data_IF_039263154683
#
_entry.id   IF_039263154683
#
_cell.length_a   1.000
_cell.length_b   1.000
_cell.length_c   1.000
_cell.angle_alpha   90.00
_cell.angle_beta   90.00
_cell.angle_gamma   90.00
#
_symmetry.space_group_name_H-M   'P 1'
#
loop_
_entity.id
_entity.type
_entity.pdbx_description
1 polymer ?
#
# COMPACT_ATOMS: atom_id res chain seq x y z
N UNK A 1 4.50 10.67 18.43
CA UNK A 1 5.42 10.21 17.22
C UNK A 1 5.85 11.65 16.73
N UNK A 2 7.28 11.85 16.36
CA UNK A 2 7.65 12.73 15.53
C UNK A 2 7.52 12.96 14.45
N UNK A 3 6.91 14.28 13.56
CA UNK A 3 5.93 14.15 12.28
C UNK A 3 7.31 14.58 11.68
N UNK A 4 8.06 14.44 10.45
CA UNK A 4 9.10 14.49 9.88
C UNK A 4 8.43 15.72 8.80
N UNK A 5 8.98 16.93 8.70
CA UNK A 5 8.37 17.81 7.28
C UNK A 5 9.47 17.96 6.51
N UNK A 6 10.93 17.28 6.81
CA UNK A 6 12.37 17.99 6.06
C UNK A 6 13.12 16.43 6.34
N UNK A 7 13.79 16.61 5.11
CA UNK A 7 14.51 15.23 5.08
C UNK A 7 15.89 16.42 4.67
N UNK A 8 17.21 15.45 5.60
CA UNK A 8 18.38 15.87 5.32
C UNK A 8 19.87 15.04 4.98
N UNK A 9 19.69 15.63 3.93
CA UNK A 9 20.61 14.74 2.75
C UNK A 9 22.31 15.76 2.63
N UNK A 10 23.30 15.50 2.85
CA UNK A 10 24.62 16.10 2.32
C UNK A 10 24.54 17.43 3.28
N UNK A 11 23.99 17.97 4.19
CA UNK A 11 23.69 19.30 4.61
C UNK A 11 22.38 20.09 4.21
N UNK A 12 21.90 19.55 3.18
CA UNK A 12 20.94 20.40 1.99
C UNK A 12 19.61 19.56 3.09
N UNK A 13 18.48 20.63 3.29
CA UNK A 13 17.10 20.11 3.51
C UNK A 13 16.14 20.31 2.61
N UNK A 14 15.67 19.16 2.30
CA UNK A 14 14.49 18.66 1.38
C UNK A 14 13.10 18.66 2.08
N UNK A 15 12.24 19.94 1.53
CA UNK A 15 10.90 20.03 2.35
C UNK A 15 10.38 18.52 1.18
N UNK A 16 9.50 17.95 3.09
CA UNK A 16 8.94 16.76 1.75
C UNK A 16 6.89 17.40 2.10
N UNK A 17 6.46 16.93 0.86
CA UNK A 17 4.80 17.07 0.89
C UNK A 17 4.38 16.06 2.23
N UNK A 18 4.37 16.16 2.81
CA UNK A 18 3.34 15.32 4.18
C UNK A 18 1.84 14.97 4.36
N UNK A 19 1.26 15.33 2.86
CA UNK A 19 -0.48 15.48 2.80
C UNK A 19 -0.58 13.95 2.49
N UNK A 20 -1.33 12.79 2.99
CA UNK A 20 -1.55 11.68 3.01
C UNK A 20 -2.03 11.12 1.85
N UNK A 21 -2.25 12.24 0.92
CA UNK A 21 -2.90 11.59 -0.16
C UNK A 21 -1.65 11.73 -1.18
N UNK A 22 -0.28 12.05 -1.32
CA UNK A 22 0.40 11.73 -1.44
C UNK A 22 1.58 10.80 -1.23
N UNK A 23 1.45 10.32 0.04
CA UNK A 23 1.82 9.36 0.52
C UNK A 23 1.47 7.75 0.04
N UNK A 24 -0.25 7.66 0.01
CA UNK A 24 -1.04 6.89 -1.06
C UNK A 24 -0.55 7.19 -2.59
N UNK A 25 -0.63 8.13 -3.11
CA UNK A 25 -0.21 7.97 -4.35
C UNK A 25 1.35 7.32 -4.71
N UNK A 26 2.55 7.53 -3.85
CA UNK A 26 3.61 7.13 -3.84
C UNK A 26 3.27 5.28 -3.55
N UNK A 27 2.73 5.24 -2.71
CA UNK A 27 2.68 3.68 -2.65
C UNK A 27 2.30 2.95 -3.63
N UNK A 28 1.60 3.38 -4.08
CA UNK A 28 0.81 3.04 -5.70
C UNK A 28 1.32 3.16 -6.73
N UNK A 29 2.27 4.48 -6.99
CA UNK A 29 3.30 4.24 -7.77
C UNK A 29 4.50 2.76 -7.56
N UNK A 30 5.14 2.97 -6.24
CA UNK A 30 5.96 1.61 -5.90
C UNK A 30 5.40 0.20 -6.31
N UNK A 31 4.06 0.14 -6.40
CA UNK A 31 3.28 -0.78 -7.05
C UNK A 31 3.13 -1.18 -8.33
N UNK A 32 2.86 -0.36 -9.09
CA UNK A 32 2.75 -0.19 -10.80
C UNK A 32 4.01 -1.01 -11.35
N UNK A 33 3.64 -2.00 -11.86
CA UNK A 33 4.59 -2.66 -12.34
C UNK A 33 4.49 -2.04 -14.01
N UNK A 34 3.93 -1.57 -14.66
CA UNK A 34 3.93 -1.33 -16.00
C UNK A 34 4.97 -0.22 -16.28
N UNK A 35 5.52 0.14 -15.18
CA UNK A 35 6.27 1.55 -15.39
C UNK A 35 7.47 0.74 -14.80
N UNK A 36 8.96 1.02 -15.24
CA UNK A 36 9.81 0.66 -14.92
C UNK A 36 10.69 1.13 -13.57
N UNK A 37 11.40 0.73 -13.00
CA UNK A 37 11.45 0.76 -11.37
C UNK A 37 12.07 2.22 -11.85
N UNK A 38 13.04 2.33 -12.70
CA UNK A 38 14.05 3.77 -12.62
C UNK A 38 12.56 4.84 -12.89
N UNK A 39 11.99 4.78 -13.53
CA UNK A 39 10.52 5.85 -13.68
C UNK A 39 9.98 6.07 -12.43
N UNK A 40 9.41 4.97 -11.66
CA UNK A 40 9.14 4.46 -10.21
C UNK A 40 9.45 5.40 -9.37
N UNK A 41 11.11 5.06 -9.38
CA UNK A 41 12.18 6.13 -8.18
C UNK A 41 11.84 7.32 -8.45
N UNK A 42 12.03 8.09 -9.67
CA UNK A 42 12.02 9.83 -10.11
C UNK A 42 10.37 10.17 -9.85
N UNK A 43 9.73 9.10 -9.94
CA UNK A 43 7.90 9.89 -9.78
C UNK A 43 7.98 9.78 -7.83
N UNK A 44 8.27 8.85 -7.30
CA UNK A 44 7.96 8.69 -6.41
C UNK A 44 9.15 10.19 -5.22
N UNK A 45 10.02 10.33 -5.52
CA UNK A 45 10.85 11.81 -5.04
C UNK A 45 10.24 12.82 -5.78
N UNK A 46 10.16 13.18 -6.86
CA UNK A 46 8.79 14.14 -7.24
C UNK A 46 7.95 14.52 -6.63
N UNK A 47 6.60 13.23 -6.37
CA UNK A 47 6.18 13.44 -5.47
C UNK A 47 6.21 13.98 -4.09
N UNK A 48 7.18 13.43 -3.61
CA UNK A 48 7.60 13.49 -2.23
C UNK A 48 8.29 14.80 -1.87
N UNK A 49 9.15 15.63 -3.03
CA UNK A 49 10.14 16.58 -2.89
C UNK A 49 9.72 17.44 -3.81
N UNK A 50 9.32 17.37 -5.04
CA UNK A 50 8.71 18.10 -6.07
C UNK A 50 10.29 18.33 -6.95
N UNK A 51 11.05 19.06 -7.44
CA UNK A 51 11.82 19.27 -8.71
C UNK A 51 12.96 19.32 -7.85
N UNK A 52 13.09 19.91 -6.65
CA UNK A 52 14.43 19.78 -5.81
C UNK A 52 14.82 18.50 -5.21
N UNK A 53 14.27 17.44 -5.11
CA UNK A 53 14.45 16.24 -4.76
C UNK A 53 15.06 15.17 -6.37
N UNK A 54 14.26 16.05 -7.57
CA UNK A 54 15.09 15.52 -8.49
C UNK A 54 16.71 16.12 -8.87
N UNK A 55 17.07 16.91 -8.11
CA UNK A 55 18.14 17.71 -8.29
C UNK A 55 19.08 17.00 -7.23
N UNK A 56 18.56 16.35 -6.37
CA UNK A 56 19.83 15.64 -5.51
C UNK A 56 20.67 14.70 -5.90
N UNK A 57 21.87 15.47 -5.44
CA UNK A 57 22.95 14.64 -6.17
C UNK A 57 23.24 12.92 -6.14
N UNK A 58 22.32 12.57 -4.67
CA UNK A 58 22.67 11.24 -4.30
C UNK A 58 20.91 10.82 -4.35
N UNK A 59 20.94 10.14 -5.53
CA UNK A 59 19.39 9.95 -5.74
C UNK A 59 19.23 8.50 -4.82
N UNK A 60 19.57 7.76 -4.61
CA UNK A 60 19.58 6.38 -3.51
C UNK A 60 19.15 6.80 -2.13
N UNK A 61 20.02 7.59 -1.90
CA UNK A 61 19.79 8.18 -0.51
C UNK A 61 18.26 8.98 -0.42
N UNK A 62 17.98 9.65 -1.41
CA UNK A 62 16.88 11.00 -1.17
C UNK A 62 15.47 9.26 -1.66
N UNK A 63 15.48 8.28 -2.58
CA UNK A 63 15.33 7.59 -2.84
C UNK A 63 14.58 6.69 -1.45
N UNK A 64 15.49 6.19 -0.36
CA UNK A 64 16.23 5.27 0.54
C UNK A 64 15.14 6.30 1.87
N UNK A 65 15.21 7.44 2.16
CA UNK A 65 14.50 8.63 2.74
C UNK A 65 12.60 8.41 2.56
N UNK A 66 12.67 9.02 1.05
CA UNK A 66 11.06 8.47 0.62
C UNK A 66 10.02 7.24 1.14
N UNK A 67 11.02 6.20 0.51
CA UNK A 67 10.63 5.23 1.17
C UNK A 67 10.40 4.97 2.59
N UNK A 68 11.13 5.33 3.35
CA UNK A 68 10.96 5.37 4.78
C UNK A 68 9.88 6.18 5.56
N UNK A 69 10.02 7.65 4.80
CA UNK A 69 8.59 8.15 5.39
C UNK A 69 7.33 7.38 4.85
N UNK A 70 7.36 6.99 3.81
CA UNK A 70 6.12 6.05 3.24
C UNK A 70 5.78 4.54 4.04
N UNK A 71 6.86 4.70 4.76
CA UNK A 71 6.67 3.04 5.55
C UNK A 71 6.47 3.49 7.14
N UNK A 72 6.38 4.93 7.07
CA UNK A 72 6.22 5.48 8.50
C UNK A 72 7.72 4.93 9.31
N UNK A 73 9.00 4.99 9.21
CA UNK A 73 10.23 5.03 10.05
C UNK A 73 10.84 3.24 9.78
N UNK A 74 9.55 2.37 9.78
CA UNK A 74 9.89 0.94 9.83
C UNK A 74 10.71 0.23 8.26
N UNK A 75 11.45 0.22 9.12
CA UNK A 75 12.69 -0.48 7.74
C UNK A 75 12.24 -1.47 7.53
N UNK A 76 11.98 -2.40 6.36
CA UNK A 76 11.65 -3.46 5.73
C UNK A 76 12.67 -4.62 5.89
N UNK A 77 12.70 -4.83 7.00
CA UNK A 77 13.45 -6.16 7.28
C UNK A 77 13.29 -7.25 6.31
N UNK A 78 14.77 -7.42 5.14
CA UNK A 78 15.36 -7.98 4.75
C UNK A 78 15.16 -9.51 5.08
N UNK A 79 13.69 -10.14 4.99
CA UNK A 79 13.70 -11.64 5.22
C UNK A 79 12.45 -11.83 5.88
N UNK A 80 11.91 -11.03 6.91
CA UNK A 80 10.49 -11.66 7.26
C UNK A 80 9.11 -11.14 6.89
N UNK A 81 9.30 -12.08 6.03
CA UNK A 81 7.82 -12.06 5.36
C UNK A 81 6.95 -12.32 6.57
N UNK A 82 6.27 -11.17 7.20
CA UNK A 82 5.33 -11.35 8.54
C UNK A 82 3.95 -12.23 7.30
N UNK A 83 4.19 -13.34 7.62
CA UNK A 83 3.09 -14.27 6.70
C UNK A 83 1.77 -14.11 7.50
N UNK A 84 1.67 -13.14 8.67
CA UNK A 84 0.24 -12.59 8.88
C UNK A 84 -0.60 -11.56 7.86
N UNK A 85 0.34 -10.70 6.93
CA UNK A 85 -0.79 -9.83 6.19
C UNK A 85 -0.59 -10.58 4.66
N UNK A 86 -1.32 -11.85 4.58
CA UNK A 86 -1.24 -12.00 2.97
C UNK A 86 -2.37 -10.93 1.74
N UNK A 87 -2.67 -9.82 2.51
CA UNK A 87 -3.56 -9.13 2.12
C UNK A 87 -3.66 -7.33 2.29
N UNK A 88 -2.70 -7.05 0.98
CA UNK A 88 -2.20 -5.42 1.24
C UNK A 88 -3.69 -4.69 0.71
N UNK A 89 -3.94 -3.87 1.42
CA UNK A 89 -5.16 -3.18 0.88
C UNK A 89 -4.52 -2.38 0.47
N UNK A 90 -5.46 -2.04 -1.35
CA UNK A 90 -5.18 -1.09 -2.15
C UNK A 90 -6.12 0.46 -1.61
N UNK A 91 -5.45 1.39 -1.04
CA UNK A 91 -5.90 2.72 -0.32
C UNK A 91 -7.12 3.43 -1.59
N UNK A 92 -6.30 3.52 -3.01
CA UNK A 92 -7.54 3.68 -3.95
C UNK A 92 -8.86 2.86 -4.31
N UNK A 93 -8.84 1.45 -4.13
CA UNK A 93 -9.41 0.89 -3.91
C UNK A 93 -10.84 0.78 -3.08
N UNK A 94 -10.13 1.24 -1.87
CA UNK A 94 -10.45 1.35 -0.09
C UNK A 94 -11.27 2.54 -0.08
N UNK A 95 -10.74 3.36 -0.71
CA UNK A 95 -11.49 5.20 -0.55
C UNK A 95 -12.93 4.87 0.24
N UNK A 96 -13.84 4.69 -0.14
CA UNK A 96 -15.01 4.79 0.25
C UNK A 96 -15.09 3.96 1.74
N UNK A 97 -14.16 2.34 2.03
CA UNK A 97 -14.37 2.33 3.29
C UNK A 97 -13.53 2.99 3.95
N UNK A 98 -12.45 3.67 4.00
CA UNK A 98 -11.76 4.82 4.79
C UNK A 98 -12.59 5.82 4.70
N UNK A 99 -13.54 6.45 4.12
CA UNK A 99 -14.00 7.29 4.59
C UNK A 99 -15.22 7.49 5.38
N UNK A 100 -15.90 6.10 5.11
CA UNK A 100 -17.30 5.61 6.06
C UNK A 100 -16.39 5.20 7.59
N UNK A 101 -15.58 4.47 7.16
CA UNK A 101 -15.01 4.33 8.42
C UNK A 101 -14.19 5.74 9.62
N UNK A 102 -13.86 6.66 9.00
CA UNK A 102 -13.51 7.54 9.75
C UNK A 102 -14.44 8.84 9.99
N UNK A 103 -15.85 8.36 9.27
CA UNK A 103 -16.66 9.01 9.47
C UNK A 103 -17.86 8.55 10.82
N UNK A 104 -17.54 7.12 11.00
CA UNK A 104 -18.22 6.33 11.73
C UNK A 104 -17.53 6.45 12.94
N UNK A 105 -16.18 6.54 13.26
CA UNK A 105 -15.02 6.47 14.26
C UNK A 105 -15.11 7.90 14.64
N UNK A 106 -14.60 8.67 13.69
CA UNK A 106 -13.91 10.08 14.28
C UNK A 106 -14.46 11.32 13.78
N UNK A 107 -16.20 11.40 12.94
CA UNK A 107 -16.71 11.90 12.47
C UNK A 107 -16.41 13.03 11.39
N UNK A 108 -15.48 12.64 10.54
CA UNK A 108 -14.96 13.27 9.68
C UNK A 108 -14.17 12.12 8.16
N UNK A 109 -14.89 13.16 7.20
CA UNK A 109 -13.60 12.52 6.23
C UNK A 109 -12.31 12.95 6.15
N UNK A 110 -11.47 11.73 6.24
CA UNK A 110 -10.10 12.17 5.35
C UNK A 110 -9.92 13.29 4.27
N UNK A 111 -10.50 12.80 3.28
CA UNK A 111 -10.65 13.04 1.81
C UNK A 111 -11.51 14.30 1.66
N UNK A 112 -12.05 15.21 2.53
CA UNK A 112 -12.68 15.98 2.62
C UNK A 112 -11.98 17.21 3.22
N UNK A 113 -10.87 16.64 4.15
CA UNK A 113 -9.95 17.72 4.66
C UNK A 113 -9.18 18.61 3.63
N UNK A 114 -8.94 19.55 3.83
CA UNK A 114 -7.72 20.70 3.06
C UNK A 114 -6.50 19.96 2.95
N UNK A 115 -6.18 19.21 4.42
CA UNK A 115 -4.82 18.90 4.29
C UNK A 115 -4.82 17.88 5.74
N UNK A 116 -4.15 16.33 5.81
CA UNK A 116 -3.78 15.46 6.75
C UNK A 116 -2.55 15.24 6.68
N UNK A 117 -2.24 15.45 7.89
CA UNK A 117 -0.41 14.53 7.94
C UNK A 117 -0.26 13.19 7.58
N UNK A 118 0.55 12.55 6.87
CA UNK A 118 0.82 11.25 6.26
C UNK A 118 0.43 10.66 7.65
N UNK A 119 1.02 10.46 8.67
CA UNK A 119 1.63 10.05 10.27
C UNK A 119 0.22 10.34 11.03
N UNK A 120 -0.81 11.15 10.73
CA UNK A 120 -2.06 11.21 11.42
C UNK A 120 -3.09 10.80 11.08
N UNK A 121 -3.07 10.79 9.37
CA UNK A 121 -3.95 9.83 8.87
C UNK A 121 -3.66 8.14 9.23
N UNK A 122 -2.33 7.56 9.11
CA UNK A 122 -2.24 6.50 9.14
C UNK A 122 -2.77 5.89 10.86
N UNK A 123 -2.12 6.96 11.90
CA UNK A 123 -2.46 6.39 13.17
C UNK A 123 -3.92 6.25 13.63
N UNK A 124 -5.11 7.39 13.02
CA UNK A 124 -6.37 7.35 12.68
C UNK A 124 -6.83 6.15 11.86
N UNK A 125 -6.20 5.72 11.34
CA UNK A 125 -6.49 4.72 10.51
C UNK A 125 -6.11 3.01 10.70
N UNK A 126 -5.17 3.33 11.77
CA UNK A 126 -4.35 2.14 13.14
C UNK A 126 -5.53 1.99 13.83
N UNK A 127 -6.22 2.63 14.51
CA UNK A 127 -6.45 3.07 15.49
C UNK A 127 -8.14 2.58 15.67
N UNK A 128 -8.67 2.68 14.09
CA UNK A 128 -10.09 2.58 13.77
C UNK A 128 -10.47 1.41 15.05
N UNK A 129 -11.71 1.17 14.98
CA UNK A 129 -13.05 0.49 16.18
C UNK A 129 -12.54 -0.70 16.06
N UNK A 130 -12.05 -1.62 16.52
CA UNK A 130 -11.44 -3.28 15.97
C UNK A 130 -12.89 -3.92 16.73
N UNK A 131 -13.70 -3.73 17.67
CA UNK A 131 -14.31 -4.10 18.42
C UNK A 131 -14.97 -5.54 18.32
N UNK A 132 -14.94 -6.80 18.91
CA UNK A 132 -14.91 -7.91 19.07
C UNK A 132 -16.68 -8.36 19.00
N UNK A 133 -17.12 -7.26 19.60
CA UNK A 133 -18.52 -7.20 19.91
C UNK A 133 -19.35 -6.73 18.40
N UNK A 134 -19.32 -6.88 17.51
CA UNK A 134 -19.62 -6.43 16.47
C UNK A 134 -19.94 -5.13 15.88
N UNK A 135 -19.45 -3.83 16.89
CA UNK A 135 -19.52 -2.45 16.95
C UNK A 135 -18.04 -1.90 15.99
N UNK A 136 -17.81 -2.57 15.10
CA UNK A 136 -16.53 -2.46 14.59
C UNK A 136 -16.86 -1.96 13.19
N UNK A 137 -16.16 -0.46 12.49
CA UNK A 137 -16.07 -0.12 11.37
C UNK A 137 -16.10 -1.11 10.14
N UNK A 138 -16.52 -0.65 9.32
CA UNK A 138 -16.71 -1.33 7.84
C UNK A 138 -15.28 -1.84 7.59
N UNK A 139 -14.40 -1.12 7.30
CA UNK A 139 -13.08 -1.33 7.03
C UNK A 139 -12.73 -2.26 7.54
N UNK A 140 -12.57 -2.44 9.19
CA UNK A 140 -11.84 -3.51 10.17
C UNK A 140 -13.11 -5.11 10.27
N UNK A 141 -14.22 -4.70 9.64
CA UNK A 141 -15.35 -5.98 9.42
C UNK A 141 -14.70 -6.99 8.22
N UNK A 142 -13.93 -5.80 6.90
CA UNK A 142 -13.64 -6.34 5.83
C UNK A 142 -12.03 -7.28 6.36
N UNK A 143 -10.81 -6.61 7.17
CA UNK A 143 -10.26 -7.11 7.66
C UNK A 143 -10.08 -8.32 8.80
N UNK A 144 -10.90 -8.11 9.83
CA UNK A 144 -11.77 -9.39 10.27
C UNK A 144 -12.09 -10.80 9.48
N UNK A 145 -12.45 -9.99 8.02
CA UNK A 145 -12.91 -11.65 7.67
C UNK A 145 -11.82 -11.99 6.70
N UNK A 146 -10.95 -11.37 6.23
CA UNK A 146 -9.64 -11.48 5.46
C UNK A 146 -8.83 -12.49 6.27
N UNK A 147 -8.75 -12.12 7.91
CA UNK A 147 -8.37 -12.98 8.56
C UNK A 147 -9.10 -14.40 9.41
N UNK A 148 -9.84 -14.04 9.47
CA UNK A 148 -10.93 -15.31 9.44
C UNK A 148 -10.39 -16.74 8.87
N UNK A 149 -9.89 -17.87 9.94
CA UNK A 149 -9.52 -19.10 9.57
C UNK A 149 -10.72 -20.09 9.04
N UNK A 150 -10.65 -20.58 7.92
CA UNK A 150 -12.01 -21.17 7.34
C UNK A 150 -11.85 -22.69 7.59
N UNK A 151 -10.62 -23.00 8.00
CA UNK A 151 -10.39 -24.36 8.62
C UNK A 151 -11.14 -25.02 9.49
N UNK A 152 -11.82 -24.39 10.31
CA UNK A 152 -12.23 -24.78 11.58
C UNK A 152 -13.64 -24.72 10.96
N UNK A 153 -14.05 -24.60 10.26
CA UNK A 153 -15.60 -24.87 9.92
C UNK A 153 -15.69 -26.49 8.70
N UNK A 154 -16.52 -27.05 9.66
CA UNK A 154 -17.14 -28.31 9.32
C UNK A 154 -17.51 -29.08 8.33
N UNK A 155 -18.75 -27.62 7.53
CA UNK A 155 -19.64 -28.00 6.83
C UNK A 155 -18.96 -27.34 5.79
N UNK A 156 -18.66 -27.41 4.24
CA UNK A 156 -17.87 -27.69 3.09
C UNK A 156 -18.28 -27.01 2.14
N UNK A 157 -19.90 -27.09 2.12
CA UNK A 157 -20.54 -26.08 1.88
C UNK A 157 -20.47 -24.59 1.98
N UNK A 158 -20.73 -24.54 3.39
CA UNK A 158 -20.43 -22.96 4.32
C UNK A 158 -18.68 -22.62 3.97
N UNK A 159 -17.82 -23.82 4.63
CA UNK A 159 -16.71 -23.07 4.07
C UNK A 159 -16.40 -22.64 2.62
N UNK A 160 -16.69 -23.25 1.92
CA UNK A 160 -16.72 -22.59 0.53
C UNK A 160 -17.86 -21.23 0.03
N UNK A 161 -18.47 -21.40 0.68
CA UNK A 161 -18.98 -19.84 0.46
C UNK A 161 -18.52 -18.53 1.10
N UNK A 162 -17.64 -18.85 2.36
CA UNK A 162 -17.09 -17.89 2.85
C UNK A 162 -15.46 -17.52 1.87
N UNK A 163 -15.40 -18.61 1.87
CA UNK A 163 -13.81 -18.83 0.94
C UNK A 163 -13.94 -17.83 -0.62
N UNK A 164 -15.41 -18.20 -0.85
CA UNK A 164 -15.56 -17.11 -2.50
C UNK A 164 -15.71 -15.48 -2.32
N UNK A 165 -16.39 -15.42 -1.09
CA UNK A 165 -16.68 -14.13 -0.76
C UNK A 165 -15.35 -13.13 -0.21
N UNK A 166 -14.44 -14.36 0.49
CA UNK A 166 -13.21 -13.45 0.50
C UNK A 166 -12.19 -13.14 -0.40
N UNK A 167 -12.36 -14.32 -1.50
CA UNK A 167 -11.73 -13.64 -2.51
C UNK A 167 -12.49 -12.90 -3.54
N UNK A 168 -13.86 -12.14 -3.61
CA UNK A 168 -14.39 -11.85 -4.12
C UNK A 168 -13.87 -10.02 -3.55
N UNK A 169 -14.34 -10.19 -1.96
CA UNK A 169 -13.78 -9.33 -1.65
C UNK A 169 -12.18 -8.63 -1.92
N UNK A 170 -11.20 -9.67 -1.86
CA UNK A 170 -9.86 -9.80 -2.28
C UNK A 170 -9.94 -8.88 -3.13
N UNK A 171 -10.17 -9.48 -4.82
CA UNK A 171 -10.15 -8.87 -5.72
C UNK A 171 -10.74 -7.62 -5.54
N UNK A 172 -11.89 -6.96 -4.78
CA UNK A 172 -12.35 -5.49 -4.65
C UNK A 172 -11.19 -4.70 -4.55
N UNK A 173 -10.75 -4.85 -3.28
CA UNK A 173 -9.87 -4.08 -2.06
C UNK A 173 -8.47 -4.28 -1.78
N UNK A 174 -8.04 -5.17 -2.61
CA UNK A 174 -6.58 -5.91 -2.49
C UNK A 174 -5.91 -5.47 -3.46
N UNK A 175 -4.35 -5.15 -3.51
CA UNK A 175 -3.26 -5.28 -4.77
C UNK A 175 -3.23 -7.23 -4.94
N UNK A 176 -3.68 -7.08 -6.32
CA UNK A 176 -3.40 -8.53 -6.81
C UNK A 176 -2.35 -8.04 -6.98
N UNK A 177 -1.28 -8.88 -6.13
CA UNK A 177 0.54 -9.51 -6.85
C UNK A 177 -0.15 -10.20 -8.04
N UNK A 178 0.11 -10.16 -9.71
CA UNK A 178 0.23 -11.17 -10.49
C UNK A 178 1.47 -12.49 -9.91
N UNK A 179 1.29 -13.17 -10.29
CA UNK A 179 2.18 -14.35 -9.98
C UNK A 179 3.44 -14.12 -10.79
N UNK A 180 4.46 -13.99 -10.08
CA UNK A 180 5.66 -14.01 -10.86
C UNK A 180 6.21 -15.09 -11.84
N UNK A 181 5.78 -14.87 -12.99
CA UNK A 181 6.70 -15.80 -14.03
C UNK A 181 7.67 -16.55 -13.10
N UNK A 182 7.48 -17.75 -13.42
CA UNK A 182 9.14 -17.97 -13.27
C UNK A 182 9.88 -18.21 -14.32
N UNK A 183 11.46 -18.37 -13.91
CA UNK A 183 12.45 -17.95 -14.97
C UNK A 183 11.70 -19.07 -16.11
N UNK A 184 11.75 -20.15 -16.35
CA UNK A 184 11.33 -21.28 -17.03
C UNK A 184 9.95 -20.54 -18.03
N UNK A 185 9.08 -19.63 -17.22
CA UNK A 185 7.63 -19.41 -17.82
C UNK A 185 8.12 -18.35 -19.00
N UNK A 186 9.03 -17.21 -17.60
CA UNK A 186 9.86 -16.16 -18.79
C UNK A 186 10.72 -16.45 -19.86
N UNK A 187 11.76 -17.67 -19.40
CA UNK A 187 12.40 -18.29 -21.11
C UNK A 187 11.51 -18.69 -21.84
N UNK A 188 10.34 -19.18 -21.58
CA UNK A 188 9.05 -20.37 -22.68
C UNK A 188 8.41 -19.21 -23.50
N UNK A 189 8.15 -17.87 -22.51
CA UNK A 189 7.44 -16.64 -23.41
C UNK A 189 8.74 -16.02 -23.96
N UNK A 190 9.73 -16.11 -23.73
CA UNK A 190 10.75 -14.86 -24.61
C UNK A 190 11.07 -15.86 -26.11
N UNK A 191 11.07 -17.44 -26.25
CA UNK A 191 11.23 -17.89 -27.15
C UNK A 191 9.76 -17.87 -27.79
N UNK A 192 8.99 -17.77 -27.15
CA UNK A 192 7.42 -17.57 -28.35
C UNK A 192 7.64 -16.29 -29.14
N UNK A 193 8.20 -15.33 -28.30
CA UNK A 193 8.18 -13.55 -28.80
C UNK A 193 9.36 -13.91 -30.00
N UNK A 194 10.41 -14.27 -29.71
CA UNK A 194 10.98 -14.13 -30.44
C UNK A 194 10.90 -15.22 -32.31
N UNK A 195 9.87 -16.61 -31.87
CA UNK A 195 9.42 -17.00 -32.92
C UNK A 195 8.66 -16.57 -33.54
N UNK A 196 7.43 -15.33 -32.99
CA UNK A 196 6.84 -14.72 -33.86
C UNK A 196 7.18 -13.23 -34.18
N UNK A 197 8.72 -12.88 -34.37
CA UNK A 197 9.01 -12.28 -34.11
C UNK A 197 9.26 -10.64 -33.56
N UNK A 198 8.63 -10.27 -32.27
CA UNK A 198 7.92 -9.51 -31.54
C UNK A 198 9.79 -8.86 -30.76
N UNK A 199 10.46 -10.41 -30.90
CA UNK A 199 11.62 -9.15 -29.87
C UNK A 199 12.69 -10.00 -30.50
#
# INVERSE_FOLDING_TARGET
MNKPKFAKIDNVMYKINTDFRVAIECDAIARNTDIGEYERALAIIYKLFGKEGLECRDRNKILNIAMKYISLGEPKEKGQVQENNKYKLDFNKCKGLISSSFKFDYNYDPYELEYLHWYDFYNDLENLSSNEFGTCCVLNRIINLFNYDTSTIKDNKERTKINKAKEELRKKYCYIEEPKMTKEQEESANEFYKALGII
#
